data_IF_230308728432
#
_entry.id   IF_230308728432
#
_cell.length_a   1.000
_cell.length_b   1.000
_cell.length_c   1.000
_cell.angle_alpha   90.00
_cell.angle_beta   90.00
_cell.angle_gamma   90.00
#
_symmetry.space_group_name_H-M   'P 1'
#
loop_
_entity.id
_entity.type
_entity.pdbx_description
1 polymer ?
#
# COMPACT_ATOMS: atom_id res chain seq x y z
N UNK A 1 3.89 16.85 3.47
CA UNK A 1 5.29 16.55 3.32
C UNK A 1 5.75 15.06 3.28
N UNK A 2 5.03 15.13 4.13
CA UNK A 2 5.90 13.28 5.08
C UNK A 2 4.95 12.01 4.27
N UNK A 3 3.88 12.38 3.16
CA UNK A 3 3.76 11.45 1.91
C UNK A 3 4.66 11.45 0.99
N UNK A 4 4.87 12.24 0.47
CA UNK A 4 6.28 12.24 -0.33
C UNK A 4 7.87 11.13 -0.38
N UNK A 5 7.68 11.18 1.11
CA UNK A 5 9.37 10.54 1.99
C UNK A 5 8.74 8.69 2.29
N UNK A 6 7.30 8.79 2.16
CA UNK A 6 6.78 7.37 2.28
C UNK A 6 6.98 6.92 3.94
N UNK A 7 6.29 8.16 4.64
CA UNK A 7 6.73 7.82 5.97
C UNK A 7 5.60 7.53 6.65
N UNK A 8 4.26 8.05 6.50
CA UNK A 8 3.20 7.62 6.47
C UNK A 8 3.01 6.12 6.17
N UNK A 9 3.24 5.53 5.04
CA UNK A 9 3.00 4.60 4.61
C UNK A 9 3.57 3.06 5.13
N UNK A 10 4.46 3.86 5.80
CA UNK A 10 5.38 2.55 6.36
C UNK A 10 5.21 2.77 7.74
N UNK A 11 4.61 3.58 8.58
CA UNK A 11 3.62 3.62 9.75
C UNK A 11 2.73 2.56 9.69
N UNK A 12 1.82 2.80 9.03
CA UNK A 12 0.49 2.26 8.38
C UNK A 12 0.62 0.80 8.36
N UNK A 13 1.91 0.30 7.50
CA UNK A 13 2.69 -0.75 7.26
C UNK A 13 2.98 -1.74 8.47
N UNK A 14 3.48 -0.85 9.54
CA UNK A 14 4.18 -1.61 10.29
C UNK A 14 2.83 -2.32 11.57
N UNK A 15 2.22 -1.03 11.28
CA UNK A 15 0.22 -1.55 12.38
C UNK A 15 -0.02 -2.60 11.95
N UNK A 16 -0.25 -2.65 10.71
CA UNK A 16 -0.82 -4.06 9.77
C UNK A 16 0.17 -5.26 10.15
N UNK A 17 1.21 -4.99 9.95
CA UNK A 17 2.33 -6.23 9.48
C UNK A 17 2.07 -6.29 11.75
N UNK A 18 2.16 -5.81 12.26
CA UNK A 18 2.01 -6.22 14.21
C UNK A 18 0.91 -6.80 14.41
N UNK A 19 -0.72 -5.72 14.12
CA UNK A 19 -1.78 -6.47 14.25
C UNK A 19 -2.16 -7.64 13.51
N UNK A 20 -1.88 -8.01 12.18
CA UNK A 20 -2.13 -8.95 11.22
C UNK A 20 -1.25 -10.43 10.86
N UNK A 21 -0.19 -10.04 11.12
CA UNK A 21 0.89 -11.21 11.27
C UNK A 21 2.02 -11.76 12.54
N UNK A 22 1.37 -10.81 13.54
CA UNK A 22 1.60 -10.90 14.97
C UNK A 22 3.35 -10.42 14.82
N UNK A 23 4.13 -9.57 14.11
CA UNK A 23 5.37 -8.82 13.73
C UNK A 23 5.28 -8.42 15.31
N UNK A 24 6.91 -7.97 15.47
CA UNK A 24 7.22 -7.41 16.47
C UNK A 24 8.22 -6.39 16.12
N UNK A 25 7.38 -6.09 14.76
CA UNK A 25 8.29 -4.65 13.96
C UNK A 25 8.20 -3.80 14.13
N UNK A 26 9.47 -2.31 14.12
CA UNK A 26 8.86 -0.95 14.14
C UNK A 26 9.21 -0.61 13.00
N UNK A 27 9.49 1.08 12.88
CA UNK A 27 9.72 1.83 11.52
C UNK A 27 10.90 1.47 10.63
N UNK A 28 11.84 1.32 11.43
CA UNK A 28 13.45 0.70 11.44
C UNK A 28 13.49 -0.83 10.83
N UNK A 29 12.37 -1.58 10.64
CA UNK A 29 12.11 -2.85 10.07
C UNK A 29 11.56 -2.47 8.89
N UNK A 30 11.12 -0.99 8.44
CA UNK A 30 10.69 -0.95 7.03
C UNK A 30 11.65 -0.46 5.80
N UNK A 31 11.98 -1.09 4.96
CA UNK A 31 12.54 -0.20 3.54
C UNK A 31 12.10 0.30 2.89
N UNK A 32 12.23 1.87 2.95
CA UNK A 32 11.31 2.86 2.58
C UNK A 32 12.07 3.67 1.57
N UNK A 33 11.55 3.45 0.50
CA UNK A 33 11.50 4.85 -0.94
C UNK A 33 10.66 5.26 -1.27
N UNK A 34 11.02 6.46 -0.93
CA UNK A 34 9.92 7.74 -1.13
C UNK A 34 9.52 7.86 -2.88
N UNK A 35 8.75 9.01 -3.27
CA UNK A 35 8.69 8.88 -4.54
C UNK A 35 9.53 10.80 -5.44
N UNK A 36 10.23 10.87 -4.51
CA UNK A 36 10.87 12.29 -4.79
C UNK A 36 11.65 12.36 -5.73
N UNK A 37 12.23 11.07 -6.58
CA UNK A 37 12.65 10.92 -7.83
C UNK A 37 12.31 10.50 -8.50
N UNK A 38 10.72 10.49 -8.37
CA UNK A 38 10.54 10.19 -9.71
C UNK A 38 9.96 11.15 -10.67
N UNK A 39 10.57 11.40 -11.58
CA UNK A 39 10.17 12.50 -12.70
C UNK A 39 9.07 12.33 -13.50
N UNK A 40 7.96 13.73 -14.30
CA UNK A 40 7.55 13.02 -15.41
C UNK A 40 7.76 12.54 -16.18
N UNK A 41 8.76 12.54 -16.57
CA UNK A 41 9.18 11.81 -18.27
C UNK A 41 9.03 10.34 -17.57
N UNK A 42 9.34 9.52 -16.64
CA UNK A 42 9.48 8.15 -15.58
C UNK A 42 8.01 8.00 -15.76
N UNK A 43 6.68 8.56 -15.66
CA UNK A 43 5.16 9.29 -15.41
C UNK A 43 5.13 8.76 -16.65
N UNK A 44 5.13 9.58 -17.73
CA UNK A 44 4.89 9.44 -18.57
C UNK A 44 5.13 8.36 -20.13
N UNK A 45 6.81 8.10 -19.83
CA UNK A 45 7.10 6.67 -20.37
C UNK A 45 6.30 5.14 -19.95
N UNK A 46 5.86 5.00 -18.39
CA UNK A 46 5.16 4.10 -17.86
C UNK A 46 3.76 4.25 -18.34
N UNK A 47 3.13 5.25 -17.95
CA UNK A 47 1.59 5.54 -18.91
C UNK A 47 1.75 5.02 -20.85
N UNK A 48 2.85 5.21 -21.15
CA UNK A 48 3.06 4.57 -23.10
C UNK A 48 3.15 3.33 -22.80
N UNK A 49 3.46 2.85 -21.78
CA UNK A 49 4.11 1.41 -21.79
C UNK A 49 2.34 0.59 -20.92
N UNK A 50 1.34 1.19 -21.07
CA UNK A 50 0.40 0.46 -20.08
C UNK A 50 0.76 0.12 -19.06
N UNK A 51 1.74 1.06 -17.90
CA UNK A 51 1.72 1.11 -16.46
C UNK A 51 1.46 2.48 -16.02
N UNK A 52 1.11 2.38 -14.53
CA UNK A 52 0.95 3.66 -13.89
C UNK A 52 1.92 3.23 -12.84
N UNK A 53 2.59 4.52 -12.05
CA UNK A 53 3.97 4.49 -10.97
C UNK A 53 2.64 4.55 -9.48
N UNK A 54 2.90 3.68 -8.58
CA UNK A 54 2.29 3.44 -7.58
C UNK A 54 3.54 3.67 -6.03
N UNK A 55 3.15 4.89 -5.41
CA UNK A 55 3.82 3.78 -4.20
C UNK A 55 3.03 2.85 -3.31
N UNK A 56 3.32 1.54 -2.95
CA UNK A 56 3.23 0.45 -2.78
C UNK A 56 3.90 0.11 -1.02
N UNK A 57 2.84 -0.17 -0.62
CA UNK A 57 3.42 -0.61 0.49
C UNK A 57 3.03 -2.35 0.47
N UNK A 58 4.29 -3.23 1.09
CA UNK A 58 3.90 -4.51 0.93
C UNK A 58 4.49 -5.49 2.32
N UNK A 59 3.78 -5.98 3.05
CA UNK A 59 4.30 -6.71 3.84
C UNK A 59 4.18 -8.52 3.47
N UNK A 60 5.52 -8.97 2.94
CA UNK A 60 5.51 -10.64 2.61
C UNK A 60 6.75 -11.22 3.09
N UNK A 61 6.61 -12.33 3.64
CA UNK A 61 7.71 -13.05 4.02
C UNK A 61 8.71 -12.86 5.23
N UNK A 62 7.83 -12.09 5.59
CA UNK A 62 8.43 -11.22 7.29
C UNK A 62 9.38 -9.75 6.64
N UNK A 63 9.17 -9.41 5.37
CA UNK A 63 9.72 -8.45 4.79
C UNK A 63 8.74 -7.32 4.69
N UNK A 64 8.87 -6.32 5.21
CA UNK A 64 8.05 -4.74 5.06
C UNK A 64 8.76 -3.34 3.90
N UNK A 65 8.35 -3.07 3.33
CA UNK A 65 9.14 -2.49 1.71
C UNK A 65 7.61 -1.78 2.30
N UNK A 66 8.51 -0.16 1.33
CA UNK A 66 7.34 0.79 1.05
C UNK A 66 7.85 1.04 -0.33
N UNK A 67 7.87 1.02 -1.85
CA UNK A 67 8.33 1.82 -2.61
C UNK A 67 7.30 1.76 -3.80
N UNK A 68 7.99 3.00 -4.79
CA UNK A 68 7.53 2.73 -5.78
C UNK A 68 7.78 1.40 -6.79
N UNK A 69 6.34 1.31 -7.48
CA UNK A 69 6.74 0.09 -8.58
C UNK A 69 5.55 0.72 -9.51
N UNK A 70 5.57 -0.22 -10.84
CA UNK A 70 5.29 -0.33 -12.10
C UNK A 70 4.24 -1.06 -11.72
N UNK A 71 3.06 -0.67 -11.68
CA UNK A 71 1.68 -1.65 -11.46
C UNK A 71 0.65 -1.41 -13.04
N UNK A 72 0.63 -2.39 -13.92
CA UNK A 72 -0.14 -2.90 -14.95
C UNK A 72 -1.33 -1.81 -14.92
N UNK A 73 -1.96 -1.34 -15.96
CA UNK A 73 -2.94 0.14 -15.82
C UNK A 73 -4.18 -0.91 -15.81
N UNK A 74 -4.26 -2.33 -16.07
CA UNK A 74 -5.35 -3.32 -16.05
C UNK A 74 -5.60 -4.19 -14.52
N UNK A 75 -4.47 -3.67 -13.59
CA UNK A 75 -4.74 -4.55 -12.51
C UNK A 75 -5.50 -3.70 -11.31
N UNK A 76 -5.72 -4.59 -9.90
CA UNK A 76 -6.89 -3.55 -9.33
C UNK A 76 -5.85 -2.57 -8.52
N UNK A 77 -4.77 -2.61 -8.57
CA UNK A 77 -4.18 -1.55 -7.25
C UNK A 77 -3.54 -0.35 -8.32
N UNK A 78 -3.68 -0.50 -9.90
CA UNK A 78 -4.12 1.02 -10.64
C UNK A 78 -4.84 1.37 -10.54
N UNK A 79 -5.76 1.96 -9.45
CA UNK A 79 -7.19 2.92 -9.12
C UNK A 79 -6.43 4.39 -9.17
N UNK A 80 -7.27 4.93 -10.06
CA UNK A 80 -6.99 6.38 -9.87
C UNK A 80 -7.71 7.72 -8.73
N UNK A 81 -6.77 8.69 -8.73
CA UNK A 81 -7.87 9.94 -7.78
C UNK A 81 -7.20 9.28 -6.04
N UNK A 82 -8.34 9.51 -6.00
CA UNK A 82 -8.50 10.13 -4.10
C UNK A 82 -8.54 8.23 -3.47
N UNK A 83 -8.77 7.70 -4.66
CA UNK A 83 -9.36 5.87 -4.20
C UNK A 83 -7.61 5.41 -3.05
N UNK A 84 -7.79 4.93 -2.34
CA UNK A 84 -6.88 3.87 -1.44
C UNK A 84 -7.44 2.26 -1.71
N UNK A 85 -6.86 1.50 -1.71
CA UNK A 85 -6.69 0.16 -1.98
C UNK A 85 -5.48 -0.54 -1.65
N UNK A 86 -5.97 -1.78 -0.64
CA UNK A 86 -5.71 -2.48 -0.30
C UNK A 86 -5.88 -4.19 -0.69
N UNK A 87 -4.70 -4.99 -0.84
CA UNK A 87 -4.89 -6.47 -0.72
C UNK A 87 -4.06 -7.51 -0.12
N UNK A 88 -4.89 -8.56 -0.26
CA UNK A 88 -4.61 -9.47 1.18
C UNK A 88 -4.22 -10.65 0.65
N UNK A 89 -3.47 -11.51 0.30
CA UNK A 89 -3.51 -12.92 -0.34
C UNK A 89 -3.76 -13.76 0.57
N UNK A 90 -4.86 -14.64 0.79
CA UNK A 90 -4.91 -16.06 2.00
C UNK A 90 -5.09 -17.18 0.97
N UNK A 91 -4.59 -17.87 2.22
CA UNK A 91 -4.30 -19.59 1.84
C UNK A 91 -6.09 -19.87 1.33
N UNK A 92 -6.86 -19.82 2.35
CA UNK A 92 -7.98 -20.49 1.73
C UNK A 92 -8.97 -19.33 1.00
N UNK A 93 -9.20 -17.78 1.16
CA UNK A 93 -10.08 -16.87 0.49
C UNK A 93 -8.98 -16.50 -0.78
N UNK A 94 -8.13 -17.32 -0.94
CA UNK A 94 -7.08 -16.32 -2.14
C UNK A 94 -7.01 -14.82 -1.90
N UNK A 95 -7.09 -14.06 -2.97
CA UNK A 95 -6.76 -12.61 -2.92
C UNK A 95 -8.47 -11.81 -2.69
N UNK A 96 -7.70 -10.95 -1.71
CA UNK A 96 -8.96 -10.14 -0.98
C UNK A 96 -8.25 -8.63 -1.54
N UNK A 97 -9.75 -7.89 -2.40
CA UNK A 97 -8.99 -6.90 -2.48
C UNK A 97 -10.15 -5.73 -2.04
N UNK A 98 -9.61 -4.92 -1.12
CA UNK A 98 -10.36 -3.85 -0.66
C UNK A 98 -10.02 -2.21 -0.89
N UNK A 99 -11.21 -1.70 -1.12
CA UNK A 99 -10.80 -0.13 -2.11
C UNK A 99 -11.92 0.89 -1.94
N UNK A 100 -11.75 1.84 -1.15
CA UNK A 100 -12.15 3.18 -0.59
C UNK A 100 -12.46 4.55 -0.74
N UNK A 101 -13.01 5.16 -1.12
CA UNK A 101 -12.77 7.18 -1.51
C UNK A 101 -12.45 7.59 -0.85
N UNK A 102 -11.08 8.24 -1.11
CA UNK A 102 -10.04 8.99 0.18
C UNK A 102 -10.80 10.11 -0.32
N UNK A 103 -11.98 10.85 1.84
CA UNK A 103 -11.62 12.40 1.26
C UNK A 103 -10.94 12.65 2.47
N UNK A 104 -9.79 13.06 2.48
CA UNK A 104 -8.66 13.14 3.54
C UNK A 104 -7.61 11.72 3.53
N UNK A 105 -6.29 11.75 2.99
CA UNK A 105 -5.49 10.49 3.00
C UNK A 105 -5.40 9.77 4.24
N UNK A 106 -5.48 10.29 5.82
CA UNK A 106 -5.29 9.74 6.54
C UNK A 106 -6.74 8.77 6.88
N UNK A 107 -7.86 9.35 7.56
CA UNK A 107 -9.13 8.97 7.66
C UNK A 107 -9.75 7.67 6.81
N UNK A 108 -9.32 7.52 5.23
CA UNK A 108 -9.55 6.43 4.99
C UNK A 108 -8.74 5.35 4.24
N UNK A 109 -7.60 5.61 4.96
CA UNK A 109 -6.52 4.47 4.93
C UNK A 109 -6.52 3.86 6.13
N UNK A 110 -6.77 4.79 7.26
CA UNK A 110 -7.27 4.25 8.86
C UNK A 110 -8.32 3.47 8.26
N UNK A 111 -9.70 3.72 8.02
CA UNK A 111 -10.83 2.96 7.94
C UNK A 111 -10.65 1.46 6.98
N UNK A 112 -9.72 1.46 5.57
CA UNK A 112 -9.32 0.58 4.99
C UNK A 112 -8.58 -0.52 6.07
N UNK A 113 -8.01 -0.05 7.01
CA UNK A 113 -6.87 -0.65 7.79
C UNK A 113 -7.66 -1.69 9.00
N UNK A 114 -8.70 -0.73 9.33
CA UNK A 114 -9.97 -1.02 10.48
C UNK A 114 -10.72 -2.34 9.46
N UNK A 115 -11.15 -2.01 8.53
CA UNK A 115 -12.21 -3.12 7.88
C UNK A 115 -11.09 -4.48 7.93
N UNK A 116 -9.95 -4.31 7.56
CA UNK A 116 -8.95 -5.22 7.51
C UNK A 116 -8.93 -5.94 8.89
N UNK A 117 -8.34 -5.20 9.89
CA UNK A 117 -8.59 -6.16 10.98
C UNK A 117 -9.54 -6.18 11.52
N UNK A 118 -10.66 -5.84 11.28
CA UNK A 118 -11.82 -6.32 11.61
C UNK A 118 -12.30 -7.76 10.97
N UNK A 119 -12.12 -8.26 9.44
CA UNK A 119 -11.72 -9.31 8.89
C UNK A 119 -10.93 -10.27 9.70
N UNK A 120 -9.81 -10.05 10.00
CA UNK A 120 -8.74 -11.09 10.35
C UNK A 120 -9.05 -11.23 12.09
N UNK A 121 -9.68 -10.49 12.55
CA UNK A 121 -9.94 -10.93 13.83
C UNK A 121 -11.13 -11.45 14.26
N UNK A 122 -12.15 -11.63 13.21
CA UNK A 122 -13.52 -12.30 13.32
C UNK A 122 -13.60 -13.43 12.25
N UNK A 123 -12.40 -13.96 11.32
CA UNK A 123 -12.22 -15.25 10.88
C UNK A 123 -11.33 -15.78 11.41
#
# INVERSE_FOLDING_TARGET
>A
AYDVEGIDSAIKLVIIANSIFGLDSTYKDVDVTGITKITPEALELANRNNYVVKLICEAREGKLTVAPRLVPKRHPLAVGGTLNVASILTDLAGRITISGRGAGSIETASSILSDILYIVRNS
#
